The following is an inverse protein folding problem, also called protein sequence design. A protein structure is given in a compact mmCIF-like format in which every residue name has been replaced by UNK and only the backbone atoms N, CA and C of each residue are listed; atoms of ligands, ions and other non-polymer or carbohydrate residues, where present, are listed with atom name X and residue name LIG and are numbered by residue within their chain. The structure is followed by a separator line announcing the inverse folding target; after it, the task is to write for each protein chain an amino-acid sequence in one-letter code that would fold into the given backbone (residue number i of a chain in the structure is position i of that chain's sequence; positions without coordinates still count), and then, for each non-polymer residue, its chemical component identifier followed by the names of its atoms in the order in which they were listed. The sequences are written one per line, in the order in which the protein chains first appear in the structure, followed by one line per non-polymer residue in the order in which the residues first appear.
data_IF_483689401964
#
_entry.id   IF_483689401964
#
_cell.length_a   1.000
_cell.length_b   1.000
_cell.length_c   1.000
_cell.angle_alpha   90.00
_cell.angle_beta   90.00
_cell.angle_gamma   90.00
#
_symmetry.space_group_name_H-M   'P 1'
#
loop_
_entity.id
_entity.type
_entity.pdbx_description
1 polymer ?
#
# COMPACT_ATOMS: atom_id res chain seq x y z
N UNK A 1 -9.71 -3.56 11.18
CA UNK A 1 -8.24 -3.49 12.59
C UNK A 1 -6.80 -4.68 12.49
N UNK A 2 -7.87 -5.72 12.33
CA UNK A 2 -6.72 -7.12 12.68
C UNK A 2 -6.22 -6.91 11.01
N UNK A 3 -6.67 -6.89 9.72
CA UNK A 3 -5.92 -7.06 8.66
C UNK A 3 -4.85 -5.53 8.91
N UNK A 4 -5.49 -4.59 8.84
CA UNK A 4 -4.22 -3.12 9.18
C UNK A 4 -3.12 -3.47 10.14
N UNK A 5 -3.35 -3.88 11.22
CA UNK A 5 -2.28 -4.35 12.35
C UNK A 5 -1.62 -5.33 11.67
N UNK A 6 -2.28 -6.49 10.80
CA UNK A 6 -0.80 -7.41 10.42
C UNK A 6 -0.02 -6.76 9.04
N UNK A 7 -1.37 -5.87 8.35
CA UNK A 7 -0.30 -5.34 7.08
C UNK A 7 0.85 -4.66 7.68
N UNK A 8 0.50 -3.19 8.67
CA UNK A 8 1.58 -2.77 9.05
C UNK A 8 2.97 -3.79 9.85
N UNK A 9 2.58 -4.82 10.62
CA UNK A 9 3.22 -5.12 10.96
C UNK A 9 4.11 -5.69 10.32
N UNK A 10 3.76 -6.71 9.05
CA UNK A 10 4.59 -7.66 7.83
C UNK A 10 5.24 -6.65 7.17
N UNK A 11 4.80 -5.47 6.65
CA UNK A 11 5.74 -4.28 6.07
C UNK A 11 6.08 -3.83 6.82
N UNK A 12 6.48 -4.01 8.13
CA UNK A 12 7.69 -3.27 8.37
C UNK A 12 8.61 -4.46 8.70
N UNK A 13 8.58 -5.56 8.78
CA UNK A 13 9.40 -6.94 9.17
C UNK A 13 10.13 -6.91 7.46
N UNK A 14 9.13 -6.86 6.41
CA UNK A 14 9.41 -6.98 5.16
C UNK A 14 10.72 -5.92 5.21
N UNK A 15 10.11 -4.67 4.63
CA UNK A 15 10.87 -3.29 4.90
C UNK A 15 12.36 -3.23 5.69
N UNK A 16 12.28 -4.07 6.47
CA UNK A 16 13.36 -4.05 7.22
C UNK A 16 14.91 -5.07 6.94
N UNK A 17 13.90 -5.94 6.08
CA UNK A 17 14.51 -7.12 5.65
C UNK A 17 15.56 -6.66 4.20
N UNK A 18 14.75 -5.67 3.85
CA UNK A 18 15.01 -5.28 2.50
C UNK A 18 15.56 -3.97 2.76
N UNK A 19 15.83 -3.35 3.65
CA UNK A 19 16.86 -2.38 4.16
C UNK A 19 15.63 -1.00 3.43
N UNK A 20 14.09 -0.91 3.55
CA UNK A 20 13.91 -0.12 2.94
C UNK A 20 13.60 1.36 3.74
N UNK A 21 13.79 2.32 3.71
CA UNK A 21 13.20 3.73 4.64
C UNK A 21 11.97 3.03 5.07
N UNK A 22 11.80 3.88 6.44
CA UNK A 22 10.67 4.14 7.33
C UNK A 22 9.82 4.98 6.67
N UNK A 23 10.13 5.93 6.13
CA UNK A 23 8.83 6.39 5.25
C UNK A 23 8.32 5.77 4.34
N UNK A 24 8.87 5.02 3.58
CA UNK A 24 8.51 3.88 2.51
C UNK A 24 7.49 3.10 2.56
N UNK A 25 7.69 2.73 3.68
CA UNK A 25 7.69 1.49 4.58
C UNK A 25 6.00 2.07 4.91
N UNK A 26 5.83 3.15 5.46
CA UNK A 26 4.59 3.49 6.19
C UNK A 26 3.40 4.47 5.18
N UNK A 27 4.07 4.87 4.02
CA UNK A 27 3.62 5.27 3.39
C UNK A 27 2.96 4.29 2.17
N UNK A 28 3.38 3.06 1.97
CA UNK A 28 3.00 1.88 1.46
C UNK A 28 1.89 1.37 2.55
N UNK A 29 2.24 1.22 3.52
CA UNK A 29 0.90 0.42 4.68
C UNK A 29 -0.43 1.34 4.28
N UNK A 30 0.17 2.56 4.43
CA UNK A 30 -0.92 3.78 4.52
C UNK A 30 -1.73 4.13 3.15
N UNK A 31 -1.14 3.68 2.43
CA UNK A 31 -1.74 3.63 0.60
C UNK A 31 -2.58 2.25 0.86
N UNK A 32 -2.02 1.57 1.25
CA UNK A 32 -3.00 0.03 1.16
C UNK A 32 -4.10 0.35 2.22
N UNK A 33 -4.19 0.88 3.56
CA UNK A 33 -5.62 1.04 4.22
C UNK A 33 -6.73 2.19 3.64
N UNK A 34 -5.44 3.53 3.41
CA UNK A 34 -6.73 4.86 3.17
C UNK A 34 -6.51 4.93 1.93
N UNK A 35 -6.05 4.26 0.73
CA UNK A 35 -5.68 4.62 -0.17
C UNK A 35 -4.16 5.76 -0.90
N UNK A 36 -3.92 5.74 -2.18
CA UNK A 36 -2.68 6.42 -2.32
C UNK A 36 -2.59 8.10 -1.94
N UNK A 37 -3.84 8.85 -2.49
CA UNK A 37 -3.94 9.97 -1.81
C UNK A 37 -4.08 10.60 -0.47
N UNK A 38 -4.37 9.03 0.04
CA UNK A 38 -4.23 9.65 1.87
C UNK A 38 -2.88 9.66 2.76
N UNK A 39 -2.12 8.68 1.39
CA UNK A 39 -0.25 8.42 1.61
C UNK A 39 0.22 9.61 1.27
N UNK A 40 -0.30 9.89 -0.07
CA UNK A 40 0.56 11.45 -0.61
C UNK A 40 0.08 12.63 0.51
N UNK A 41 -0.89 12.84 1.50
CA UNK A 41 -1.60 13.51 2.41
C UNK A 41 -0.41 13.52 3.73
N UNK A 42 -0.45 12.12 3.63
CA UNK A 42 0.71 11.64 4.86
C UNK A 42 2.25 12.26 4.33
N UNK A 43 2.39 12.07 3.14
CA UNK A 43 3.96 12.39 2.43
C UNK A 43 3.89 14.06 2.90
N UNK A 44 3.13 14.75 2.41
CA UNK A 44 2.80 15.89 3.01
C UNK A 44 2.94 16.61 4.09
N UNK A 45 2.48 16.03 4.82
CA UNK A 45 2.32 16.46 6.36
C UNK A 45 3.43 16.07 7.30
N UNK A 46 4.16 14.89 6.34
CA UNK A 46 5.73 14.70 6.95
C UNK A 46 6.81 15.12 6.30
N UNK A 47 7.07 16.23 5.43
CA UNK A 47 7.41 16.68 4.89
C UNK A 47 8.32 15.26 3.84
N UNK A 48 7.74 14.70 3.23
CA UNK A 48 8.33 13.79 2.56
C UNK A 48 8.08 13.87 0.96
N UNK A 49 8.41 14.88 0.48
CA UNK A 49 8.03 15.56 -0.55
C UNK A 49 8.26 14.86 -1.62
N UNK A 50 9.56 14.10 -1.86
CA UNK A 50 10.21 13.29 -2.97
C UNK A 50 9.45 12.07 -3.27
N UNK A 51 8.53 11.55 -2.19
CA UNK A 51 7.81 10.41 -1.98
C UNK A 51 6.47 10.27 -2.69
N UNK A 52 6.11 11.41 -2.59
CA UNK A 52 4.70 12.09 -2.97
C UNK A 52 4.15 11.64 -4.17
N UNK A 53 5.22 11.97 -5.55
CA UNK A 53 5.08 11.42 -7.25
C UNK A 53 4.83 9.53 -6.76
N UNK A 54 6.17 9.41 -6.29
CA UNK A 54 6.55 8.06 -6.36
C UNK A 54 5.21 6.95 -5.91
N UNK A 55 4.36 7.65 -4.88
CA UNK A 55 3.23 6.74 -3.75
C UNK A 55 2.20 6.44 -4.54
N UNK A 56 1.89 7.85 -5.04
CA UNK A 56 0.96 7.91 -5.87
C UNK A 56 0.65 7.10 -7.70
N UNK A 57 1.93 7.07 -7.96
CA UNK A 57 2.01 6.32 -9.13
C UNK A 57 1.70 4.39 -8.57
N UNK A 58 2.49 4.12 -7.65
CA UNK A 58 2.80 2.51 -6.94
C UNK A 58 1.12 2.29 -6.05
N UNK A 59 0.75 3.47 -5.53
CA UNK A 59 -0.34 3.13 -5.42
C UNK A 59 -2.10 2.67 -6.10
N UNK A 60 -1.33 3.61 -7.09
CA UNK A 60 -2.58 3.60 -8.51
C UNK A 60 -2.76 1.97 -8.65
N UNK A 61 -1.28 1.88 -9.29
CA UNK A 61 -1.38 0.90 -10.05
C UNK A 61 -1.84 -0.52 -8.62
N UNK A 62 -1.09 -0.36 -7.51
CA UNK A 62 -1.88 -1.24 -6.28
C UNK A 62 -3.29 -1.82 -6.54
N UNK A 63 -3.70 -0.39 -6.93
CA UNK A 63 -5.01 -0.47 -7.05
C UNK A 63 -5.56 -1.52 -8.45
N UNK A 64 -5.19 -1.04 -9.02
CA UNK A 64 -5.40 -1.62 -10.62
C UNK A 64 -4.89 -2.79 -10.73
N UNK A 65 -3.96 -3.63 -9.89
CA UNK A 65 -3.70 -5.26 -9.84
C UNK A 65 -4.65 -5.42 -9.04
N UNK A 66 -4.98 -5.00 -7.65
CA UNK A 66 -5.85 -5.52 -7.15
C UNK A 66 -7.16 -5.51 -7.23
N UNK A 67 -7.77 -4.89 -7.87
CA UNK A 67 -9.09 -5.07 -8.69
C UNK A 67 -9.06 -5.77 -10.04
N UNK A 68 -7.85 -6.01 -10.91
CA UNK A 68 -8.16 -7.75 -11.32
C UNK A 68 -7.79 -8.60 -10.54
N UNK A 69 -7.02 -8.69 -9.55
CA UNK A 69 -7.04 -10.11 -8.73
C UNK A 69 -8.08 -10.08 -8.35
N UNK A 70 -8.62 -9.88 -8.14
CA UNK A 70 -10.05 -9.90 -6.74
C UNK A 70 -11.53 -10.42 -7.72
N UNK A 71 -11.40 -9.62 -9.04
CA UNK A 71 -12.23 -10.13 -10.35
C UNK A 71 -11.99 -11.82 -10.40
N UNK A 72 -10.50 -12.04 -10.88
CA UNK A 72 -10.22 -13.03 -10.77
C UNK A 72 -10.74 -13.91 -10.12
N UNK A 73 -10.43 -14.21 -8.77
CA UNK A 73 -10.62 -15.17 -7.99
C UNK A 73 -12.11 -14.65 -7.50
N UNK A 74 -13.05 -13.82 -7.65
CA UNK A 74 -14.24 -13.86 -7.91
C UNK A 74 -14.97 -14.87 -8.76
N UNK A 75 -14.56 -14.79 -9.94
CA UNK A 75 -14.57 -15.70 -11.22
C UNK A 75 -14.27 -17.09 -11.06
N UNK A 76 -13.14 -17.50 -10.25
CA UNK A 76 -12.84 -18.82 -9.40
C UNK A 76 -13.87 -19.44 -8.61
N UNK A 77 -13.98 -18.47 -7.80
CA UNK A 77 -14.90 -18.97 -6.56
C UNK A 77 -16.10 -19.14 -6.88
N UNK A 78 -17.11 -18.30 -8.29
CA UNK A 78 -17.90 -18.96 -9.01
C UNK A 78 -18.14 -19.82 -9.72
N UNK A 79 -16.94 -20.24 -10.55
CA UNK A 79 -17.04 -21.37 -11.28
C UNK A 79 -16.99 -22.69 -10.57
N UNK A 80 -16.41 -22.66 -9.36
CA UNK A 80 -16.73 -23.73 -7.94
C UNK A 80 -18.22 -24.18 -7.88
#
# INVERSE_FOLDING_TARGET
IIILIFNLGLSLIVGKLFHFKIEEILLASNATAGGPTTAAALAIGKRWTNLIGPILIIGTLGYIIGNYAGTLIYHLLLSL
#
